data_IF_666611754343
#
_entry.id   IF_666611754343
#
_cell.length_a   1.000
_cell.length_b   1.000
_cell.length_c   1.000
_cell.angle_alpha   90.00
_cell.angle_beta   90.00
_cell.angle_gamma   90.00
#
_symmetry.space_group_name_H-M   'P 1'
#
loop_
_entity.id
_entity.type
_entity.pdbx_description
1 polymer ?
#
# COMPACT_ATOMS: atom_id res chain seq x y z
N UNK A 1 20.54 -9.40 26.76
CA UNK A 1 21.09 -10.37 25.85
C UNK A 1 20.45 -10.33 24.30
N UNK A 2 21.11 -9.78 23.05
CA UNK A 2 20.49 -9.19 22.03
C UNK A 2 21.01 -9.97 20.89
N UNK A 3 19.56 -11.42 20.81
CA UNK A 3 20.20 -12.27 19.75
C UNK A 3 19.28 -11.31 18.71
N UNK A 4 20.30 -11.17 17.74
CA UNK A 4 19.99 -10.56 16.20
C UNK A 4 20.23 -12.01 15.93
N UNK A 5 18.52 -12.46 14.87
CA UNK A 5 18.56 -12.96 13.86
C UNK A 5 19.76 -13.49 13.24
N UNK A 6 20.94 -13.81 13.05
CA UNK A 6 21.52 -14.16 12.05
C UNK A 6 20.99 -15.27 11.02
N UNK A 7 20.70 -14.41 9.86
CA UNK A 7 20.04 -14.64 8.62
C UNK A 7 21.63 -15.63 7.94
N UNK A 8 21.38 -16.73 7.39
CA UNK A 8 22.92 -17.14 6.84
C UNK A 8 23.39 -15.89 5.92
N UNK A 9 24.15 -16.07 5.38
CA UNK A 9 25.45 -15.26 4.20
C UNK A 9 24.65 -14.91 3.29
N UNK A 10 23.96 -15.95 2.13
CA UNK A 10 23.09 -15.71 1.25
C UNK A 10 21.53 -14.91 1.45
N UNK A 11 20.83 -15.26 2.34
CA UNK A 11 19.84 -14.67 2.82
C UNK A 11 20.35 -12.78 3.25
N UNK A 12 21.58 -12.62 3.64
CA UNK A 12 21.75 -10.96 4.07
C UNK A 12 22.17 -10.68 2.43
N UNK A 13 22.77 -11.35 1.26
CA UNK A 13 22.95 -10.99 0.19
C UNK A 13 21.76 -11.05 -0.68
N UNK A 14 20.86 -11.33 -0.51
CA UNK A 14 20.05 -11.70 -1.21
C UNK A 14 18.51 -10.70 -1.11
N UNK A 15 18.71 -10.36 0.39
CA UNK A 15 18.26 -9.61 1.15
C UNK A 15 18.24 -7.65 0.61
N UNK A 16 19.83 -7.06 0.80
CA UNK A 16 20.37 -5.94 -0.20
C UNK A 16 20.25 -6.18 -1.74
N UNK A 17 20.50 -7.17 -2.37
CA UNK A 17 19.69 -7.20 -4.06
C UNK A 17 18.17 -6.69 -3.88
N UNK A 18 17.53 -6.95 -3.52
CA UNK A 18 15.83 -6.68 -3.41
C UNK A 18 15.98 -5.47 -3.22
N UNK A 19 16.71 -4.98 -1.87
CA UNK A 19 16.58 -3.35 -1.59
C UNK A 19 17.06 -2.51 -2.64
N UNK A 20 18.32 -3.01 -3.00
CA UNK A 20 18.96 -2.18 -4.09
C UNK A 20 18.39 -1.93 -5.41
N UNK A 21 17.70 -3.14 -5.44
CA UNK A 21 16.56 -3.25 -7.00
C UNK A 21 15.49 -2.71 -6.64
N UNK A 22 14.71 -2.29 -5.85
CA UNK A 22 13.81 -2.09 -5.56
C UNK A 22 13.48 -0.10 -5.48
N UNK A 23 14.53 0.10 -4.98
CA UNK A 23 14.99 1.50 -4.77
C UNK A 23 15.58 2.10 -6.05
N UNK A 24 16.29 1.40 -6.84
CA UNK A 24 16.66 1.74 -7.95
C UNK A 24 15.46 1.80 -9.18
N UNK A 25 14.34 1.24 -8.90
CA UNK A 25 13.38 1.42 -9.84
C UNK A 25 12.43 2.47 -9.10
N UNK A 26 12.30 2.53 -7.75
CA UNK A 26 11.91 3.76 -7.46
C UNK A 26 12.59 5.02 -7.60
N UNK A 27 13.64 5.04 -8.09
CA UNK A 27 14.54 6.38 -8.36
C UNK A 27 14.38 6.39 -10.01
N UNK A 28 14.79 5.93 -10.58
CA UNK A 28 14.89 5.60 -12.10
C UNK A 28 13.21 6.09 -12.42
N UNK A 29 11.93 5.28 -11.87
CA UNK A 29 10.61 5.55 -12.42
C UNK A 29 10.28 7.21 -12.93
N UNK A 30 10.87 8.46 -11.38
CA UNK A 30 10.52 9.82 -11.85
C UNK A 30 11.40 10.14 -12.55
N UNK A 31 13.02 10.05 -12.82
CA UNK A 31 13.65 10.50 -13.57
C UNK A 31 13.32 10.03 -15.04
N UNK A 32 12.64 9.02 -15.49
CA UNK A 32 12.37 8.71 -16.96
C UNK A 32 10.67 9.29 -17.06
N UNK A 33 10.17 9.89 -15.97
CA UNK A 33 9.15 10.51 -16.30
C UNK A 33 9.59 12.22 -16.79
N UNK A 34 10.48 12.15 -15.83
CA UNK A 34 10.94 13.69 -16.19
C UNK A 34 11.37 13.81 -17.93
N UNK A 35 12.65 12.78 -17.81
CA UNK A 35 13.38 12.53 -19.22
C UNK A 35 12.23 12.31 -20.49
N UNK A 36 11.27 11.98 -20.83
CA UNK A 36 10.30 11.73 -21.44
C UNK A 36 8.89 13.10 -21.31
N UNK A 37 9.52 14.27 -20.45
CA UNK A 37 8.57 14.69 -20.50
C UNK A 37 7.15 14.43 -19.48
N UNK A 38 6.70 13.29 -19.19
CA UNK A 38 5.48 12.56 -18.52
C UNK A 38 5.16 13.66 -17.07
N UNK A 39 5.26 14.47 -16.93
CA UNK A 39 5.08 15.31 -15.62
C UNK A 39 3.50 15.51 -14.96
N UNK A 40 2.46 15.30 -16.04
CA UNK A 40 1.58 14.91 -15.25
C UNK A 40 0.99 13.89 -15.90
N UNK A 41 -0.78 12.79 -15.48
CA UNK A 41 -0.64 11.30 -15.36
C UNK A 41 -2.26 11.25 -14.73
N UNK A 42 -2.88 10.57 -16.00
CA UNK A 42 -3.93 9.72 -14.98
C UNK A 42 -3.61 9.02 -14.00
N UNK A 43 -4.32 9.17 -12.85
CA UNK A 43 -4.34 8.14 -11.75
C UNK A 43 -5.24 6.76 -11.59
N UNK A 44 -6.71 7.43 -11.56
CA UNK A 44 -7.45 6.51 -11.91
C UNK A 44 -8.12 6.05 -12.85
N UNK A 45 -8.71 4.81 -13.72
CA UNK A 45 -9.97 4.96 -14.90
C UNK A 45 -11.14 5.66 -14.38
N UNK A 46 -11.40 6.32 -13.81
CA UNK A 46 -12.54 6.81 -13.26
C UNK A 46 -12.28 8.53 -14.62
N UNK A 47 -13.56 8.26 -15.12
CA UNK A 47 -13.95 9.40 -16.00
C UNK A 47 -14.07 10.66 -15.13
N UNK A 48 -13.48 11.81 -15.62
CA UNK A 48 -13.36 13.10 -14.79
C UNK A 48 -13.21 13.59 -14.23
N UNK A 49 -11.41 12.37 -13.61
CA UNK A 49 -10.67 13.05 -12.80
C UNK A 49 -9.65 13.60 -13.52
N UNK A 50 -9.14 14.87 -12.77
CA UNK A 50 -8.02 15.72 -13.12
C UNK A 50 -6.91 14.74 -13.01
N UNK A 51 -5.87 15.27 -14.06
CA UNK A 51 -4.60 14.79 -14.03
C UNK A 51 -3.44 15.08 -12.68
N UNK A 52 -2.87 14.44 -12.38
CA UNK A 52 -1.96 14.56 -10.88
C UNK A 52 -0.52 14.99 -11.51
N UNK A 53 -0.23 16.00 -11.25
CA UNK A 53 1.59 16.37 -11.28
C UNK A 53 2.13 15.45 -10.93
N UNK A 54 3.68 15.10 -11.01
CA UNK A 54 4.66 14.05 -10.68
C UNK A 54 5.30 14.77 -8.98
N UNK A 55 4.93 16.00 -9.29
CA UNK A 55 5.55 16.63 -7.27
C UNK A 55 4.30 16.31 -6.64
N UNK A 56 3.06 16.40 -7.21
CA UNK A 56 1.69 16.07 -6.51
C UNK A 56 1.64 14.49 -6.07
N UNK A 57 2.31 13.98 -6.78
CA UNK A 57 2.52 12.49 -6.30
C UNK A 57 3.84 12.31 -5.49
N UNK A 58 4.70 12.73 -5.27
CA UNK A 58 5.81 12.65 -4.58
C UNK A 58 6.24 13.06 -3.56
N UNK A 59 5.44 14.51 -3.09
CA UNK A 59 6.12 15.45 -2.22
C UNK A 59 5.00 14.34 -1.00
N UNK A 60 4.10 14.55 -0.70
CA UNK A 60 3.40 14.15 0.04
C UNK A 60 3.85 12.99 0.98
N UNK A 61 3.99 11.89 0.06
CA UNK A 61 4.92 10.49 0.55
C UNK A 61 6.33 11.01 0.66
N UNK A 62 7.06 11.46 0.18
CA UNK A 62 8.38 12.02 0.88
C UNK A 62 8.25 12.61 1.72
N UNK A 63 7.72 13.49 2.18
CA UNK A 63 7.73 14.38 3.72
C UNK A 63 7.22 13.65 4.49
N UNK A 64 6.14 12.73 4.23
CA UNK A 64 5.49 12.01 5.26
C UNK A 64 6.64 10.59 5.78
N UNK A 65 7.32 10.27 4.81
CA UNK A 65 8.48 9.11 4.72
C UNK A 65 9.95 10.38 5.67
N UNK A 66 9.91 11.05 5.85
CA UNK A 66 10.91 11.92 6.37
C UNK A 66 10.10 12.16 8.08
N UNK A 67 9.23 12.75 7.75
CA UNK A 67 8.54 13.03 9.19
C UNK A 67 8.48 11.81 9.98
N UNK A 68 8.14 10.46 9.37
CA UNK A 68 7.75 9.18 10.01
C UNK A 68 9.07 8.75 10.48
N UNK A 69 10.34 9.34 9.83
CA UNK A 69 11.57 8.80 10.40
C UNK A 69 11.71 10.03 11.92
N UNK A 70 11.78 11.08 11.97
CA UNK A 70 11.88 11.68 12.62
C UNK A 70 11.09 11.28 14.02
N UNK A 71 9.87 10.77 13.88
CA UNK A 71 8.94 11.12 15.15
C UNK A 71 8.56 9.80 15.49
N UNK A 72 8.65 9.18 16.68
CA UNK A 72 10.03 9.81 17.54
C UNK A 72 11.32 9.43 16.77
N UNK A 73 12.24 10.16 17.52
CA UNK A 73 13.73 9.50 16.61
C UNK A 73 14.66 8.37 16.95
N UNK A 74 13.72 8.24 18.01
CA UNK A 74 13.97 6.60 18.82
C UNK A 74 12.61 5.71 19.07
N UNK A 75 12.88 4.32 18.41
CA UNK A 75 11.52 3.68 18.42
C UNK A 75 11.80 1.98 18.65
N UNK A 76 11.18 1.39 19.51
CA UNK A 76 11.52 -0.26 20.17
C UNK A 76 11.33 -0.59 18.68
N UNK A 77 12.25 -1.30 18.31
CA UNK A 77 11.32 -2.40 16.66
C UNK A 77 10.78 -3.98 17.40
N UNK A 78 9.61 -4.10 16.72
CA UNK A 78 8.63 -4.82 17.07
C UNK A 78 8.72 -5.99 15.71
N UNK A 79 9.41 -7.39 16.21
CA UNK A 79 8.93 -8.44 15.06
C UNK A 79 7.38 -9.49 16.14
N UNK A 80 6.24 -9.07 15.86
CA UNK A 80 5.86 -10.05 16.48
C UNK A 80 5.22 -11.30 15.96
N UNK A 81 6.49 -11.49 14.36
CA UNK A 81 6.78 -13.31 14.41
C UNK A 81 7.96 -13.85 15.14
N UNK A 82 8.89 -12.58 15.98
CA UNK A 82 10.21 -13.34 16.06
C UNK A 82 9.99 -14.88 17.00
N UNK A 83 9.15 -15.39 17.36
CA UNK A 83 9.32 -16.55 18.17
C UNK A 83 8.45 -17.69 17.79
N UNK A 84 7.93 -17.31 16.14
CA UNK A 84 7.21 -18.37 15.23
C UNK A 84 8.61 -19.08 14.29
N UNK A 85 8.22 -20.60 14.27
CA UNK A 85 9.17 -21.29 13.46
C UNK A 85 9.39 -20.77 11.83
N UNK A 86 10.28 -20.37 11.85
CA UNK A 86 11.12 -19.87 10.52
C UNK A 86 10.35 -20.48 9.45
N UNK A 87 10.39 -21.78 9.67
CA UNK A 87 10.18 -22.45 8.01
C UNK A 87 8.21 -22.13 7.39
N UNK A 88 7.89 -22.09 9.25
CA UNK A 88 5.99 -21.66 8.63
C UNK A 88 5.88 -20.05 7.86
N UNK A 89 6.53 -19.55 8.69
CA UNK A 89 6.96 -18.02 8.34
C UNK A 89 6.86 -17.73 6.84
N UNK A 90 7.91 -18.39 6.63
CA UNK A 90 8.12 -18.49 5.21
C UNK A 90 6.99 -19.23 4.26
N UNK A 91 6.31 -20.37 4.78
CA UNK A 91 5.39 -21.26 3.84
C UNK A 91 4.37 -19.95 3.73
N UNK A 92 4.13 -19.34 4.66
CA UNK A 92 2.34 -18.05 4.64
C UNK A 92 3.41 -17.06 4.17
N UNK A 93 4.07 -16.33 3.98
CA UNK A 93 5.01 -15.28 3.06
C UNK A 93 4.70 -15.97 1.72
N UNK A 94 5.36 -17.17 1.53
CA UNK A 94 5.29 -17.78 -0.18
C UNK A 94 3.79 -17.71 -0.77
N UNK A 95 2.63 -18.33 -0.17
CA UNK A 95 1.21 -18.03 0.20
C UNK A 95 1.10 -16.60 -0.30
N UNK A 96 1.25 -15.24 0.50
CA UNK A 96 0.29 -14.33 0.09
C UNK A 96 1.51 -14.09 -1.03
N UNK A 97 2.50 -14.27 -1.11
CA UNK A 97 3.08 -13.66 -2.25
C UNK A 97 2.47 -14.28 -3.53
N UNK A 98 2.29 -15.28 -3.80
CA UNK A 98 1.74 -16.12 -4.85
C UNK A 98 0.20 -15.34 -5.01
N UNK A 99 -0.80 -14.99 -3.97
CA UNK A 99 -1.63 -14.40 -3.91
C UNK A 99 -1.83 -12.64 -4.47
N UNK A 100 -0.31 -11.74 -4.24
CA UNK A 100 -0.46 -10.77 -4.68
C UNK A 100 -0.36 -10.73 -6.23
N UNK A 101 0.80 -11.91 -6.53
CA UNK A 101 1.18 -11.99 -8.14
C UNK A 101 0.04 -12.31 -8.76
N UNK A 102 -1.27 -13.44 -8.24
CA UNK A 102 -2.07 -13.48 -9.17
C UNK A 102 -3.60 -12.97 -8.99
N UNK A 103 -3.46 -12.19 -7.81
CA UNK A 103 -4.67 -11.07 -8.04
C UNK A 103 -4.62 -10.37 -9.36
N UNK A 104 -3.26 -9.51 -9.89
CA UNK A 104 -3.34 -8.53 -11.45
C UNK A 104 -3.57 -9.91 -12.36
N UNK A 105 -2.99 -11.00 -12.53
CA UNK A 105 -3.02 -11.80 -13.64
C UNK A 105 -4.02 -12.44 -13.89
N UNK A 106 -5.11 -12.45 -12.57
CA UNK A 106 -6.27 -13.24 -13.09
C UNK A 106 -7.16 -11.82 -13.54
N UNK A 107 -6.92 -10.55 -13.50
CA UNK A 107 -7.83 -9.54 -13.84
C UNK A 107 -7.50 -9.11 -15.16
N UNK A 108 -6.52 -9.95 -15.75
CA UNK A 108 -5.93 -10.01 -17.44
C UNK A 108 -6.89 -11.20 -18.32
N UNK A 109 -7.25 -11.65 -17.45
CA UNK A 109 -8.20 -12.67 -18.40
C UNK A 109 -9.47 -12.80 -18.11
N UNK A 110 -10.12 -12.27 -16.93
CA UNK A 110 -11.66 -11.69 -16.49
C UNK A 110 -12.15 -10.72 -17.66
N UNK A 111 -13.27 -11.21 -17.72
CA UNK A 111 -14.13 -10.22 -18.64
C UNK A 111 -14.86 -8.97 -17.90
N UNK A 112 -14.34 -7.43 -18.55
CA UNK A 112 -14.36 -6.35 -18.62
C UNK A 112 -15.59 -5.80 -17.09
N UNK A 113 -16.82 -6.86 -17.57
CA UNK A 113 -18.24 -6.45 -16.83
C UNK A 113 -17.64 -6.97 -15.40
N UNK A 114 -16.95 -7.92 -15.12
CA UNK A 114 -16.39 -8.76 -14.11
C UNK A 114 -15.10 -7.76 -13.12
N UNK A 115 -14.21 -7.40 -13.74
CA UNK A 115 -13.52 -6.45 -13.59
C UNK A 115 -14.04 -5.20 -12.88
N UNK A 116 -15.27 -4.43 -13.45
CA UNK A 116 -15.54 -3.01 -12.93
C UNK A 116 -16.84 -3.33 -12.21
N UNK A 117 -17.36 -4.55 -11.99
CA UNK A 117 -18.28 -5.48 -10.77
C UNK A 117 -17.96 -5.28 -9.70
N UNK A 118 -19.42 -6.13 -8.96
CA UNK A 118 -19.06 -6.57 -7.26
C UNK A 118 -18.00 -7.88 -7.46
N UNK A 119 -17.50 -8.58 -9.02
CA UNK A 119 -16.44 -9.81 -8.93
C UNK A 119 -15.26 -9.11 -8.65
N UNK A 120 -14.86 -8.27 -8.87
CA UNK A 120 -13.29 -7.24 -8.63
C UNK A 120 -13.33 -7.49 -7.07
N UNK A 121 -14.48 -7.02 -6.23
CA UNK A 121 -14.25 -7.13 -4.98
C UNK A 121 -14.45 -8.40 -4.28
N UNK A 122 -14.96 -9.29 -4.99
CA UNK A 122 -15.15 -10.57 -4.37
C UNK A 122 -14.43 -11.56 -4.37
N UNK A 123 -13.17 -11.06 -5.49
CA UNK A 123 -11.75 -11.84 -5.99
C UNK A 123 -10.87 -11.40 -4.92
N UNK A 124 -10.97 -9.69 -4.67
CA UNK A 124 -9.93 -9.27 -3.04
C UNK A 124 -10.53 -10.12 -2.21
N UNK A 125 -11.49 -10.21 -1.81
CA UNK A 125 -11.81 -10.68 -0.73
C UNK A 125 -11.09 -12.67 -0.85
N UNK A 126 -11.22 -13.12 -1.63
CA UNK A 126 -11.29 -14.52 -1.76
C UNK A 126 -9.64 -14.44 -1.46
N UNK A 127 -9.05 -13.81 -2.76
CA UNK A 127 -6.89 -13.46 -2.69
C UNK A 127 -6.52 -13.33 -0.97
N UNK A 128 -7.18 -12.25 -0.83
CA UNK A 128 -6.27 -11.29 0.17
C UNK A 128 -6.52 -11.51 1.57
N UNK A 129 -8.34 -12.30 2.03
CA UNK A 129 -8.39 -13.10 3.10
C UNK A 129 -8.51 -14.05 3.52
N UNK A 130 -10.04 -15.11 2.50
CA UNK A 130 -9.95 -16.68 2.49
C UNK A 130 -9.11 -17.26 2.61
N UNK A 131 -8.12 -16.70 1.20
CA UNK A 131 -7.45 -18.02 1.07
C UNK A 131 -6.12 -17.46 1.96
N UNK A 132 -5.33 -16.67 2.20
CA UNK A 132 -4.29 -16.30 3.77
C UNK A 132 -4.67 -16.64 4.91
N UNK A 133 -6.30 -16.73 5.31
CA UNK A 133 -6.77 -17.39 6.83
C UNK A 133 -6.76 -18.65 6.44
N UNK A 134 -7.19 -19.53 5.58
CA UNK A 134 -6.88 -20.58 5.50
C UNK A 134 -5.62 -21.20 5.59
N UNK A 135 -4.62 -20.85 4.34
CA UNK A 135 -3.29 -20.98 4.38
C UNK A 135 -2.56 -20.99 5.98
N UNK A 136 -2.74 -20.11 6.72
CA UNK A 136 -2.95 -19.42 8.44
C UNK A 136 -3.17 -20.99 9.49
N UNK A 137 -4.21 -20.59 8.74
CA UNK A 137 -4.58 -22.38 9.51
C UNK A 137 -4.25 -24.00 9.45
N UNK A 138 -3.90 -23.95 8.02
CA UNK A 138 -3.00 -24.87 7.43
C UNK A 138 -1.89 -25.39 8.26
N UNK A 139 -1.07 -24.31 7.90
CA UNK A 139 0.29 -24.24 8.26
C UNK A 139 0.58 -24.11 9.64
N UNK A 140 -0.32 -23.72 10.52
CA UNK A 140 0.02 -23.48 12.09
C UNK A 140 -0.22 -24.83 12.19
N UNK A 141 -0.84 -25.82 12.06
CA UNK A 141 -2.35 -26.94 12.27
C UNK A 141 -2.21 -26.64 14.14
N UNK A 142 -2.28 -27.03 14.84
CA UNK A 142 -2.18 -26.90 16.29
C UNK A 142 -1.39 -26.12 17.19
N UNK A 143 -0.23 -25.81 16.64
CA UNK A 143 0.35 -24.25 17.30
C UNK A 143 -0.13 -23.37 17.55
N UNK A 144 0.72 -22.54 18.49
CA UNK A 144 -0.21 -21.64 19.22
C UNK A 144 -0.42 -20.75 17.33
N UNK A 145 -1.44 -19.20 18.14
CA UNK A 145 -1.95 -18.48 16.90
C UNK A 145 -0.76 -17.01 17.02
N UNK A 146 0.14 -16.85 16.48
CA UNK A 146 0.84 -15.39 16.61
C UNK A 146 0.42 -14.59 15.94
N UNK A 147 0.24 -13.39 16.92
CA UNK A 147 -0.64 -12.44 16.57
C UNK A 147 0.52 -11.22 15.66
N UNK A 148 0.49 -11.50 14.28
CA UNK A 148 0.96 -10.72 13.27
C UNK A 148 0.34 -9.39 13.14
N UNK A 149 -1.14 -8.80 13.44
CA UNK A 149 -1.17 -7.71 13.73
C UNK A 149 -1.40 -7.57 15.41
N UNK A 150 -1.16 -6.70 16.14
CA UNK A 150 -1.54 -5.98 16.79
C UNK A 150 -3.18 -5.58 17.41
N UNK A 151 -3.39 -6.03 18.31
CA UNK A 151 -5.34 -6.17 18.21
C UNK A 151 -4.91 -4.39 19.14
N UNK A 152 -4.13 -4.34 20.47
CA UNK A 152 -3.99 -3.43 21.28
C UNK A 152 -2.53 -2.60 20.90
N UNK A 153 -3.36 -1.38 20.40
CA UNK A 153 -1.61 -0.36 20.33
C UNK A 153 -1.55 0.83 20.99
N UNK A 154 -1.19 0.84 21.59
CA UNK A 154 -0.54 2.18 22.73
C UNK A 154 -0.88 3.39 22.09
N UNK A 155 -1.16 4.40 23.15
CA UNK A 155 -1.48 5.65 23.08
C UNK A 155 -0.45 6.44 21.83
N UNK A 156 1.08 6.27 22.43
CA UNK A 156 1.86 7.13 21.64
C UNK A 156 2.16 6.31 20.38
N UNK A 157 1.39 4.92 19.83
CA UNK A 157 1.78 4.65 18.56
C UNK A 157 0.58 4.93 17.86
N UNK A 158 -0.33 6.10 18.44
CA UNK A 158 -1.23 6.21 17.52
C UNK A 158 -0.64 7.95 16.96
N UNK A 159 -0.39 8.86 18.81
CA UNK A 159 0.32 9.88 18.41
C UNK A 159 1.21 10.13 17.50
N UNK A 160 2.72 9.55 17.79
CA UNK A 160 3.68 9.69 16.89
C UNK A 160 3.53 10.13 14.94
N UNK A 161 2.76 8.66 14.93
CA UNK A 161 2.49 8.86 12.95
C UNK A 161 1.52 10.43 12.59
N UNK A 162 1.12 11.13 13.95
CA UNK A 162 -0.02 11.66 13.64
C UNK A 162 1.14 12.78 12.34
N UNK A 163 1.96 13.45 12.76
CA UNK A 163 2.37 14.67 12.00
C UNK A 163 3.13 14.11 10.62
N UNK A 164 3.01 13.09 10.87
CA UNK A 164 3.63 12.52 8.85
C UNK A 164 2.29 12.36 7.97
N UNK A 165 1.07 12.11 8.83
CA UNK A 165 -0.15 11.91 8.73
C UNK A 165 -0.68 12.91 8.21
N UNK A 166 -0.76 13.93 9.39
CA UNK A 166 -1.36 15.29 8.60
C UNK A 166 -0.23 16.26 7.72
N UNK A 167 0.65 15.85 7.45
CA UNK A 167 1.56 16.76 6.41
C UNK A 167 1.47 16.46 5.05
N UNK A 168 1.28 14.74 5.09
CA UNK A 168 1.24 14.18 3.66
C UNK A 168 -0.59 14.28 3.23
N UNK A 169 -1.70 14.34 4.87
CA UNK A 169 -2.84 15.14 4.26
C UNK A 169 -2.97 16.60 3.72
N UNK A 170 -2.24 17.65 4.28
CA UNK A 170 -2.71 18.82 3.80
C UNK A 170 -1.88 18.60 2.46
N UNK A 171 -0.47 18.63 2.31
CA UNK A 171 0.21 18.34 0.60
C UNK A 171 -0.56 17.80 -0.47
N UNK A 172 -1.27 16.76 -0.03
CA UNK A 172 -2.24 15.63 -0.83
C UNK A 172 -3.46 16.33 -1.26
N UNK A 173 -4.30 16.69 0.05
CA UNK A 173 -5.57 17.33 -0.20
C UNK A 173 -6.16 18.76 -0.20
N UNK A 174 -4.95 19.52 1.21
CA UNK A 174 -5.44 20.97 0.93
C UNK A 174 -4.45 21.87 0.46
N UNK A 175 -3.33 21.68 0.01
CA UNK A 175 -2.02 22.95 -0.48
C UNK A 175 -2.39 22.57 -2.06
N UNK A 176 -1.42 24.13 -2.61
CA UNK A 176 -0.91 23.75 -4.08
C UNK A 176 -0.84 23.02 -4.77
N UNK A 177 -0.68 22.08 -4.27
CA UNK A 177 0.08 20.43 -4.46
C UNK A 177 -1.47 19.23 -5.03
N UNK A 178 -2.82 19.66 -4.48
CA UNK A 178 -4.01 18.68 -4.23
C UNK A 178 -4.57 19.68 -5.47
N UNK A 179 -4.77 17.72 -6.23
CA UNK A 179 -5.58 18.16 -7.68
C UNK A 179 -6.77 18.93 -6.98
N UNK A 180 -7.92 19.61 -8.16
CA UNK A 180 -8.55 19.92 -8.00
C UNK A 180 -10.02 19.13 -7.39
N UNK A 181 -10.30 19.15 -5.90
CA UNK A 181 -11.64 18.55 -5.97
C UNK A 181 -12.76 17.96 -7.24
N UNK A 182 -13.63 16.83 -7.03
CA UNK A 182 -13.99 16.39 -8.08
C UNK A 182 -15.39 17.02 -7.85
N UNK A 183 -16.41 17.98 -8.67
CA UNK A 183 -17.16 18.46 -8.34
C UNK A 183 -18.58 17.04 -8.05
N UNK A 184 -19.89 18.01 -7.48
CA UNK A 184 -20.53 17.07 -7.10
C UNK A 184 -21.80 16.18 -8.40
N UNK A 185 -21.91 17.36 -9.82
CA UNK A 185 -22.65 16.76 -10.59
C UNK A 185 -21.85 15.94 -11.60
N UNK A 186 -20.59 15.54 -10.99
CA UNK A 186 -19.85 14.47 -11.67
C UNK A 186 -20.09 13.13 -11.16
N UNK A 187 -20.47 13.07 -9.79
CA UNK A 187 -20.43 12.05 -9.03
C UNK A 187 -21.93 10.87 -9.34
N UNK A 188 -21.95 9.79 -9.12
CA UNK A 188 -22.88 8.99 -9.03
C UNK A 188 -23.80 9.81 -8.02
N UNK A 189 -25.27 8.81 -8.21
CA UNK A 189 -26.61 8.98 -7.59
C UNK A 189 -26.36 8.90 -5.66
N UNK A 190 -26.49 9.84 -5.01
CA UNK A 190 -25.98 9.72 -3.77
C UNK A 190 -26.30 7.90 -2.93
N UNK A 191 -26.92 7.24 -3.69
CA UNK A 191 -27.27 5.72 -3.10
C UNK A 191 -25.85 4.66 -3.63
N UNK A 192 -25.73 5.19 -4.81
CA UNK A 192 -25.00 4.40 -5.56
C UNK A 192 -23.24 4.56 -5.14
N UNK A 193 -23.02 6.00 -4.60
CA UNK A 193 -22.03 7.08 -4.12
C UNK A 193 -21.80 6.23 -2.85
N UNK A 194 -22.70 6.01 -2.13
CA UNK A 194 -22.53 5.40 -0.43
C UNK A 194 -22.06 3.68 -0.55
N UNK A 195 -22.74 3.09 -1.91
CA UNK A 195 -22.04 1.83 -1.31
C UNK A 195 -21.07 1.42 -2.47
N UNK A 196 -20.46 2.57 -3.40
CA UNK A 196 -19.17 2.06 -4.34
C UNK A 196 -18.35 2.72 -2.71
N UNK A 197 -18.65 3.72 -2.20
CA UNK A 197 -17.61 4.25 -1.04
C UNK A 197 -17.76 3.32 0.30
N UNK A 198 -18.42 2.54 0.48
CA UNK A 198 -18.07 1.54 1.25
C UNK A 198 -17.63 0.20 1.02
N UNK A 199 -17.95 0.02 -0.21
CA UNK A 199 -17.50 -1.13 -0.38
C UNK A 199 -15.71 -1.03 -1.21
N UNK A 200 -15.67 -0.09 -1.52
CA UNK A 200 -14.10 0.76 -1.77
C UNK A 200 -13.33 0.54 -0.55
N UNK A 201 -13.88 1.16 0.74
CA UNK A 201 -13.34 1.45 2.09
C UNK A 201 -12.93 0.26 3.03
N UNK A 202 -13.98 -0.81 2.30
CA UNK A 202 -13.38 -2.25 2.85
C UNK A 202 -12.29 -3.00 2.37
N UNK A 203 -12.80 -2.76 0.78
CA UNK A 203 -11.87 -3.72 -0.03
C UNK A 203 -10.90 -3.24 -0.43
N UNK A 204 -10.54 -2.10 -0.67
CA UNK A 204 -8.99 -1.04 -0.61
C UNK A 204 -8.97 -0.70 0.11
N UNK A 205 -8.70 0.03 1.03
CA UNK A 205 -8.39 0.58 2.22
C UNK A 205 -8.02 -0.04 3.24
N UNK A 206 -9.00 -1.52 4.19
CA UNK A 206 -9.15 -1.83 4.91
C UNK A 206 -8.08 -2.88 4.83
N UNK A 207 -9.00 -3.84 3.53
CA UNK A 207 -8.26 -5.77 3.29
C UNK A 207 -6.88 -5.31 2.67
N UNK A 208 -6.94 -4.42 1.45
CA UNK A 208 -4.87 -4.49 1.26
C UNK A 208 -4.24 -3.95 1.98
N UNK A 209 -4.22 -3.02 3.11
CA UNK A 209 -3.71 -2.79 4.49
C UNK A 209 -3.43 -3.84 5.02
N UNK A 210 -4.43 -4.79 5.57
CA UNK A 210 -4.51 -5.97 6.26
C UNK A 210 -3.63 -7.02 5.73
N UNK A 211 -3.81 -6.73 4.26
CA UNK A 211 -3.01 -8.47 3.36
C UNK A 211 -1.37 -7.31 3.06
N UNK A 212 -1.58 -6.60 2.41
CA UNK A 212 -0.22 -6.01 2.00
C UNK A 212 0.67 -5.47 3.59
N UNK A 213 0.38 -4.90 4.63
CA UNK A 213 1.33 -4.92 5.60
C UNK A 213 0.68 -5.82 6.76
N UNK A 214 -0.28 -5.41 7.00
CA UNK A 214 -0.45 -6.67 8.18
C UNK A 214 0.18 -8.37 7.94
N UNK A 215 -0.53 -8.78 6.94
CA UNK A 215 0.27 -10.17 6.51
C UNK A 215 1.09 -9.92 6.41
N UNK A 216 1.82 -9.72 5.37
CA UNK A 216 3.02 -10.30 4.03
C UNK A 216 3.95 -9.40 4.02
N UNK A 217 3.99 -7.96 4.56
CA UNK A 217 5.22 -7.57 4.89
C UNK A 217 5.49 -8.05 6.37
N UNK A 218 5.11 -8.08 7.07
CA UNK A 218 5.40 -8.33 8.87
C UNK A 218 5.95 -9.66 8.39
N UNK A 219 5.89 -10.43 7.78
CA UNK A 219 6.34 -12.00 7.59
C UNK A 219 7.78 -11.44 6.63
N UNK A 220 7.95 -11.27 5.42
CA UNK A 220 9.05 -10.54 5.09
C UNK A 220 10.24 -9.59 5.85
N UNK A 221 8.99 -8.76 6.96
CA UNK A 221 10.10 -8.18 8.13
C UNK A 221 10.57 -9.48 8.80
N UNK A 222 9.84 -10.15 9.35
CA UNK A 222 10.89 -11.00 10.02
C UNK A 222 11.90 -11.63 9.39
N UNK A 223 11.74 -12.28 8.26
CA UNK A 223 12.45 -13.18 7.60
C UNK A 223 13.20 -12.53 6.47
N UNK A 224 13.53 -11.34 6.32
CA UNK A 224 14.90 -10.56 4.97
C UNK A 224 15.01 -8.98 6.03
N UNK A 225 14.45 -8.87 7.13
CA UNK A 225 14.62 -7.50 7.55
C UNK A 225 13.43 -6.43 6.81
N UNK A 226 13.61 -4.89 7.85
CA UNK A 226 12.59 -3.69 7.44
C UNK A 226 12.95 -3.62 6.03
N UNK A 227 13.94 -2.78 5.23
CA UNK A 227 13.47 -2.10 4.24
C UNK A 227 13.51 -3.43 2.77
N UNK A 228 14.25 -4.21 2.53
CA UNK A 228 13.77 -5.27 1.99
C UNK A 228 12.33 -5.47 1.81
N UNK A 229 11.56 -5.97 2.43
CA UNK A 229 10.44 -5.76 2.88
C UNK A 229 9.15 -5.33 2.41
N UNK A 230 9.50 -4.01 3.33
CA UNK A 230 8.78 -2.87 2.74
C UNK A 230 9.14 -2.63 0.87
N UNK A 231 10.01 -2.43 0.42
CA UNK A 231 10.23 -2.27 -1.10
C UNK A 231 9.68 -3.59 -1.56
N UNK A 232 10.06 -4.69 -1.23
CA UNK A 232 9.16 -5.58 -2.44
C UNK A 232 8.06 -5.52 -2.04
N UNK A 233 6.91 -5.01 -0.52
CA UNK A 233 5.75 -5.07 -0.65
C UNK A 233 4.66 -4.25 -1.51
N UNK A 234 5.84 -3.07 -1.86
CA UNK A 234 5.54 -1.52 -2.07
C UNK A 234 5.28 -1.75 -4.04
N UNK A 235 6.15 -3.04 -4.30
CA UNK A 235 6.81 -3.06 -5.80
C UNK A 235 5.28 -4.03 -6.06
N UNK A 236 4.96 -5.37 -5.08
CA UNK A 236 3.59 -5.76 -5.51
C UNK A 236 2.18 -5.32 -4.86
N UNK A 237 2.23 -4.13 -4.40
CA UNK A 237 1.17 -3.07 -3.94
C UNK A 237 1.14 -2.58 -5.45
N UNK A 238 2.07 -1.89 -5.83
CA UNK A 238 1.79 -0.66 -7.44
C UNK A 238 1.97 -2.08 -8.46
N UNK A 239 2.27 -3.27 -8.56
CA UNK A 239 1.92 -4.15 -9.54
C UNK A 239 0.10 -4.70 -9.97
N UNK A 240 -0.42 -4.93 -8.46
CA UNK A 240 -1.44 -5.11 -8.58
C UNK A 240 -2.87 -4.17 -8.93
N UNK A 241 -2.35 -2.73 -9.03
CA UNK A 241 -2.91 -2.01 -10.17
C UNK A 241 -2.01 -1.33 -11.59
N UNK A 242 -1.32 -2.47 -11.83
CA UNK A 242 -1.36 -2.42 -13.55
C UNK A 242 -2.51 -2.37 -14.70
N UNK A 243 -3.14 -3.90 -14.18
CA UNK A 243 -4.20 -3.75 -15.30
C UNK A 243 -5.46 -3.12 -14.62
N UNK A 244 -5.61 -2.13 -14.30
CA UNK A 244 -6.48 -1.26 -13.83
C UNK A 244 -6.46 0.26 -14.76
N UNK A 245 -4.78 0.67 -14.33
CA UNK A 245 -4.41 1.58 -14.42
C UNK A 245 -3.18 1.71 -16.06
N UNK A 246 -3.59 0.59 -16.57
CA UNK A 246 -2.65 0.33 -17.93
C UNK A 246 -3.65 1.14 -18.65
N UNK A 247 -3.09 2.46 -19.62
CA UNK A 247 -4.00 2.81 -20.63
C UNK A 247 -3.26 3.01 -22.52
N UNK A 248 -2.69 4.05 -23.19
CA UNK A 248 -2.74 3.88 -24.26
C UNK A 248 -1.56 4.40 -24.74
N UNK A 249 -0.71 4.73 -23.59
CA UNK A 249 0.79 5.00 -23.55
C UNK A 249 1.62 3.77 -23.66
N UNK A 250 2.90 4.13 -23.61
CA UNK A 250 4.46 3.38 -23.64
C UNK A 250 4.29 2.64 -22.36
N UNK A 251 4.16 1.36 -22.75
CA UNK A 251 4.34 0.51 -21.13
C UNK A 251 5.12 0.90 -20.41
N UNK A 252 6.72 1.00 -20.55
CA UNK A 252 7.81 1.68 -20.02
C UNK A 252 7.10 2.85 -18.81
N UNK A 253 6.56 3.64 -19.79
CA UNK A 253 6.08 4.95 -18.91
C UNK A 253 4.94 4.35 -17.74
N UNK A 254 3.97 3.78 -18.37
CA UNK A 254 2.79 3.15 -17.57
C UNK A 254 3.34 3.05 -15.96
N UNK A 255 4.24 1.57 -16.28
CA UNK A 255 5.35 1.45 -15.19
C UNK A 255 5.70 2.50 -14.27
N UNK A 256 6.18 3.21 -14.71
CA UNK A 256 6.91 4.10 -14.22
C UNK A 256 5.94 4.92 -13.27
N UNK A 257 4.96 5.54 -13.73
CA UNK A 257 3.46 6.17 -13.42
C UNK A 257 3.06 5.47 -12.41
N UNK A 258 2.93 4.28 -12.43
CA UNK A 258 2.15 3.33 -11.39
C UNK A 258 3.09 3.03 -10.15
N UNK A 259 4.53 2.96 -10.63
CA UNK A 259 5.48 2.86 -9.58
C UNK A 259 5.75 4.55 -8.95
N UNK A 260 5.88 5.59 -9.58
CA UNK A 260 5.77 6.73 -8.90
C UNK A 260 4.56 6.65 -7.40
N UNK A 261 3.14 6.63 -8.30
CA UNK A 261 1.65 7.12 -7.28
C UNK A 261 1.61 5.90 -6.48
N UNK A 262 1.46 4.64 -6.68
CA UNK A 262 1.12 3.43 -6.20
C UNK A 262 2.72 2.75 -5.22
N UNK A 263 3.81 2.82 -6.01
CA UNK A 263 4.69 2.30 -5.27
C UNK A 263 5.07 3.50 -3.99
N UNK A 264 5.52 4.66 -4.35
CA UNK A 264 5.96 5.64 -3.57
C UNK A 264 4.90 5.28 -2.07
N UNK A 265 3.38 5.68 -2.65
CA UNK A 265 2.40 5.54 -1.44
C UNK A 265 2.57 4.15 -0.61
N UNK A 266 2.76 3.25 -1.61
CA UNK A 266 2.91 1.87 -0.84
C UNK A 266 4.51 2.00 0.37
N UNK A 267 5.45 2.39 0.01
CA UNK A 267 6.75 2.48 0.70
C UNK A 267 6.39 3.41 2.09
N UNK A 268 5.35 4.57 1.91
CA UNK A 268 5.20 5.54 3.23
C UNK A 268 3.82 4.39 3.84
N UNK A 269 2.87 4.38 3.56
CA UNK A 269 2.11 3.58 4.21
C UNK A 269 2.72 2.11 4.88
N UNK A 270 3.40 1.59 4.39
CA UNK A 270 4.67 0.32 4.57
C UNK A 270 5.55 1.08 6.15
N UNK A 271 6.19 2.07 5.60
CA UNK A 271 7.22 2.63 6.52
C UNK A 271 6.43 3.19 7.71
N UNK A 272 4.62 3.79 8.12
CA UNK A 272 3.94 3.93 9.09
C UNK A 272 3.73 2.81 9.59
N UNK A 273 3.43 1.43 9.25
CA UNK A 273 2.93 0.21 9.57
C UNK A 273 4.82 -0.25 10.27
N UNK A 274 5.72 -0.32 9.54
CA UNK A 274 7.17 -0.41 10.38
C UNK A 274 7.46 -0.06 11.06
N UNK A 275 7.19 1.19 11.39
CA UNK A 275 7.55 2.03 12.30
C UNK A 275 6.55 1.77 13.85
N UNK A 276 5.23 2.25 13.39
CA UNK A 276 4.48 2.43 14.57
C UNK A 276 3.69 1.09 15.37
N UNK A 277 3.66 0.20 14.06
CA UNK A 277 3.19 -1.49 14.22
C UNK A 277 1.40 -0.99 15.17
N UNK A 278 1.17 0.28 14.14
CA UNK A 278 -0.13 0.22 13.66
C UNK A 278 -1.31 0.43 12.69
N UNK A 279 -1.75 -0.41 12.58
CA UNK A 279 -2.59 -0.77 11.01
C UNK A 279 -3.95 0.12 10.64
N UNK A 280 -4.21 0.66 11.86
CA UNK A 280 -5.18 1.75 11.46
C UNK A 280 -5.06 3.16 10.49
N UNK A 281 -3.39 3.54 11.08
CA UNK A 281 -2.60 5.12 10.45
C UNK A 281 -2.84 4.37 8.51
N UNK A 282 -2.22 3.70 8.67
CA UNK A 282 -2.16 3.35 6.84
C UNK A 282 -3.60 3.20 6.28
N UNK A 283 -4.28 2.61 7.34
CA UNK A 283 -5.92 2.11 6.62
C UNK A 283 -6.35 3.75 6.78
N UNK A 284 -6.14 4.50 7.46
CA UNK A 284 -6.72 6.17 7.91
C UNK A 284 -6.26 7.18 6.54
N UNK A 285 -5.29 6.98 6.31
CA UNK A 285 -4.65 7.44 4.92
C UNK A 285 -4.50 7.21 3.62
N UNK A 286 -4.93 5.43 3.55
CA UNK A 286 -5.67 4.64 2.36
C UNK A 286 -7.15 5.01 1.92
N UNK A 287 -8.16 5.04 3.03
CA UNK A 287 -9.19 5.61 3.28
C UNK A 287 -9.38 7.41 2.64
N UNK A 288 -8.60 7.97 2.72
CA UNK A 288 -8.72 9.18 2.49
C UNK A 288 -8.20 9.43 0.85
N UNK A 289 -7.22 8.79 0.30
CA UNK A 289 -7.04 8.68 -0.91
C UNK A 289 -8.31 8.21 -1.69
N UNK A 290 -8.74 7.12 -1.61
CA UNK A 290 -10.37 6.56 -1.87
C UNK A 290 -11.47 6.88 -2.13
N UNK A 291 -11.99 7.92 -0.77
CA UNK A 291 -12.96 7.98 -0.22
C UNK A 291 -13.71 9.34 -1.17
N UNK A 292 -14.24 9.61 -2.23
CA UNK A 292 -15.24 10.44 -2.44
C UNK A 292 -15.55 11.56 -1.62
N UNK A 293 -16.42 11.19 -0.62
CA UNK A 293 -16.61 12.62 0.27
C UNK A 293 -15.28 13.14 0.57
N UNK A 294 -14.10 12.78 0.76
CA UNK A 294 -13.23 14.09 0.83
C UNK A 294 -13.38 15.21 -0.04
N UNK A 295 -13.37 14.81 -1.33
CA UNK A 295 -13.64 15.47 -2.38
C UNK A 295 -14.85 16.24 -2.47
N UNK A 296 -15.96 16.05 -1.52
CA UNK A 296 -16.78 16.66 -1.75
C UNK A 296 -17.33 17.04 -0.79
N UNK A 297 -16.60 17.04 0.49
CA UNK A 297 -16.63 18.05 1.31
C UNK A 297 -15.98 18.97 1.34
N UNK A 298 -14.35 19.24 0.41
CA UNK A 298 -13.69 19.98 0.14
C UNK A 298 -14.07 20.68 -0.84
N UNK A 299 -14.85 20.44 -1.95
CA UNK A 299 -15.57 21.42 -2.85
C UNK A 299 -16.72 22.13 -2.02
N UNK A 300 -17.33 21.77 -1.42
CA UNK A 300 -18.46 22.43 -0.40
C UNK A 300 -18.03 23.59 0.50
N UNK A 301 -16.77 23.57 1.32
CA UNK A 301 -15.45 24.22 1.60
C UNK A 301 -15.27 25.37 0.17
N UNK A 302 -15.48 25.25 -0.92
CA UNK A 302 -14.77 26.15 -1.69
C UNK A 302 -13.20 26.29 -2.04
N UNK A 303 -12.72 25.05 -1.90
CA UNK A 303 -11.55 24.23 -2.51
C UNK A 303 -11.61 23.57 -3.83
#
# INVERSE_FOLDING_TARGET
MNITPEGSRPEKYAARVLAWCGLALLIASPVWLLLTGHTSFRVSADEGRPPVSLWSAMLPALVGLVLTRLVPPRMAVIDPLACARRARVRGEMWVLVAMAVAFPVVLTVLPPEVVRGLGYAALKVALFLVVPLAAFRLLRGTGQRPRAVPVRVPRARWLFPLPAVVAWFYLSQVSVLAPPPVTADSLPDPVTLAVVSVVTLLTASVLEEFFYRGFLQTRLESLVGRWPAILVVSLLFAAMHLPTHLGSTAVITELATVLVFQGLFGVFCGYLWSRYRNIWMPVVVHIVVNLAYVDLLLGWLGR
#
